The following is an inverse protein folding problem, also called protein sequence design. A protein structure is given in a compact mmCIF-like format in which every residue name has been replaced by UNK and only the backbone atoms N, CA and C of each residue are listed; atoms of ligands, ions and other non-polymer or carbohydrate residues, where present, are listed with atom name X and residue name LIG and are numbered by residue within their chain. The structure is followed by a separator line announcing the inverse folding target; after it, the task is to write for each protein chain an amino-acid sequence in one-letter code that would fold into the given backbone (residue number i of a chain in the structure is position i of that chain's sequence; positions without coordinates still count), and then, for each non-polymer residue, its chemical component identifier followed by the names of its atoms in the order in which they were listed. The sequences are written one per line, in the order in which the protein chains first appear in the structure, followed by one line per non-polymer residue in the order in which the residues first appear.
data_IF_637151176177
#
_entry.id   IF_637151176177
#
_cell.length_a   1.000
_cell.length_b   1.000
_cell.length_c   1.000
_cell.angle_alpha   90.00
_cell.angle_beta   90.00
_cell.angle_gamma   90.00
#
_symmetry.space_group_name_H-M   'P 1'
#
loop_
_entity.id
_entity.type
_entity.pdbx_description
1 polymer ?
#
# COMPACT_ATOMS: atom_id res chain seq x y z
N UNK A 1 -0.53 -3.95 -1.44
CA UNK A 1 -0.42 -5.96 -1.05
C UNK A 1 0.44 -6.21 -0.42
N UNK A 2 1.75 -5.09 0.16
CA UNK A 2 2.88 -5.99 1.15
C UNK A 2 3.45 -5.00 1.98
N UNK A 3 3.16 -3.57 2.20
CA UNK A 3 3.92 -2.63 3.31
C UNK A 3 4.89 -2.66 4.56
N UNK A 4 3.47 -3.27 5.28
CA UNK A 4 3.70 -3.54 6.53
C UNK A 4 4.20 -4.78 6.86
N UNK A 5 3.41 -6.03 5.91
CA UNK A 5 4.65 -7.71 5.51
C UNK A 5 5.52 -7.34 5.57
N UNK A 6 6.37 -6.28 4.41
CA UNK A 6 7.45 -5.81 3.97
C UNK A 6 8.06 -5.63 5.35
N UNK A 7 7.97 -4.64 6.29
CA UNK A 7 9.03 -3.78 7.55
C UNK A 7 8.96 -5.41 8.47
N UNK A 8 7.37 -5.98 8.84
CA UNK A 8 7.51 -7.20 9.42
C UNK A 8 8.49 -8.26 8.84
N UNK A 9 8.66 -8.51 8.08
CA UNK A 9 9.95 -9.47 7.07
C UNK A 9 11.13 -8.96 7.41
N UNK A 10 11.56 -7.29 6.77
CA UNK A 10 12.95 -7.05 7.55
C UNK A 10 12.97 -7.51 8.78
N UNK A 11 12.52 -7.30 9.89
CA UNK A 11 12.40 -8.24 11.26
C UNK A 11 12.72 -9.48 11.22
N UNK A 12 12.67 -10.16 9.95
CA UNK A 12 12.17 -11.41 10.55
C UNK A 12 13.35 -12.12 9.56
N UNK A 13 13.98 -11.41 8.46
CA UNK A 13 15.04 -12.21 7.75
C UNK A 13 16.30 -11.02 7.66
N UNK A 14 17.36 -11.23 7.99
CA UNK A 14 18.29 -10.15 8.13
C UNK A 14 18.91 -10.67 6.91
N UNK A 15 18.65 -9.35 6.30
CA UNK A 15 19.43 -9.08 4.95
C UNK A 15 18.26 -8.57 3.44
N UNK A 16 16.94 -9.15 3.77
CA UNK A 16 16.01 -8.45 3.04
C UNK A 16 16.19 -7.03 2.72
N UNK A 17 16.45 -6.40 1.34
CA UNK A 17 16.32 -5.02 1.41
C UNK A 17 15.04 -4.66 1.47
N UNK A 18 14.10 -4.26 2.03
CA UNK A 18 12.45 -3.63 2.26
C UNK A 18 13.28 -2.70 1.38
N UNK A 19 13.23 -1.73 1.16
CA UNK A 19 13.60 -0.39 0.36
C UNK A 19 13.56 -0.99 -1.42
N UNK A 20 14.02 -2.21 -1.95
CA UNK A 20 13.66 -2.75 -3.10
C UNK A 20 11.96 -2.84 -3.51
N UNK A 21 11.77 -3.24 -2.74
CA UNK A 21 10.07 -3.80 -2.72
C UNK A 21 9.13 -2.75 -2.43
N UNK A 22 9.81 -1.99 -1.69
CA UNK A 22 8.29 -0.56 -0.94
C UNK A 22 8.55 0.57 -1.69
N UNK A 23 9.30 0.89 -3.24
CA UNK A 23 8.95 2.22 -4.06
C UNK A 23 7.42 1.56 -4.71
N UNK A 24 7.76 0.05 -5.64
CA UNK A 24 6.50 0.22 -6.58
C UNK A 24 5.37 0.40 -5.65
N UNK A 25 5.40 -0.45 -4.45
CA UNK A 25 4.26 -0.36 -3.75
C UNK A 25 3.54 0.95 -3.21
N UNK A 26 4.82 2.00 -2.76
CA UNK A 26 4.17 3.11 -2.31
C UNK A 26 3.40 3.88 -3.53
N UNK A 27 3.61 3.71 -4.22
CA UNK A 27 3.16 4.50 -5.86
C UNK A 27 1.97 3.32 -5.90
N UNK A 28 1.17 2.27 -5.75
CA UNK A 28 0.33 1.70 -5.89
C UNK A 28 -0.60 2.60 -4.57
N UNK A 29 0.01 2.67 -3.62
CA UNK A 29 -0.90 2.92 -2.42
C UNK A 29 -1.11 4.14 -2.80
N UNK A 30 -0.76 4.92 -3.13
CA UNK A 30 -0.50 6.57 -3.92
C UNK A 30 -1.66 6.50 -4.52
N UNK A 31 -1.57 5.91 -5.51
CA UNK A 31 -2.69 5.76 -6.69
C UNK A 31 -3.71 5.03 -6.28
N UNK A 32 -3.91 4.19 -5.19
CA UNK A 32 -5.08 4.01 -4.78
C UNK A 32 -5.68 4.86 -3.75
N UNK A 33 -5.11 5.73 -2.92
CA UNK A 33 -5.54 6.89 -2.26
C UNK A 33 -6.27 8.11 -3.01
N UNK A 34 -5.23 8.37 -4.28
CA UNK A 34 -5.86 9.27 -5.36
C UNK A 34 -7.38 9.03 -5.89
N UNK A 35 -7.79 7.24 -6.28
CA UNK A 35 -9.00 6.59 -6.74
C UNK A 35 -9.86 7.14 -5.41
N UNK A 36 -9.59 6.89 -4.23
CA UNK A 36 -10.65 7.90 -2.94
C UNK A 36 -11.11 9.24 -2.67
N UNK A 37 -10.38 9.92 -3.91
CA UNK A 37 -10.28 11.34 -4.19
C UNK A 37 -9.02 11.53 -2.74
N UNK A 38 -8.43 11.07 -1.98
CA UNK A 38 -7.84 11.84 -0.85
C UNK A 38 -6.37 11.40 -1.66
N UNK A 39 -5.07 12.57 -0.63
CA UNK A 39 -4.36 12.49 -1.26
C UNK A 39 -2.73 11.47 -0.72
N UNK A 40 -2.06 11.37 -2.15
CA UNK A 40 -0.90 10.41 -1.71
C UNK A 40 -0.23 10.27 -0.45
N UNK A 41 -0.56 11.89 0.45
CA UNK A 41 0.54 11.91 1.62
C UNK A 41 0.08 10.54 2.21
N UNK A 42 -1.16 10.14 2.71
CA UNK A 42 -1.62 9.01 3.37
C UNK A 42 -1.06 8.09 3.55
N UNK A 43 -0.40 7.95 1.92
CA UNK A 43 0.57 6.43 1.62
C UNK A 43 1.85 6.26 2.98
N UNK A 44 2.02 7.83 3.28
CA UNK A 44 3.45 8.00 4.18
C UNK A 44 2.83 7.44 5.78
N UNK A 45 1.19 7.39 6.14
CA UNK A 45 1.23 6.54 7.23
C UNK A 45 1.75 5.31 7.92
N UNK A 46 1.53 4.54 7.28
CA UNK A 46 2.18 2.81 7.96
C UNK A 46 3.72 3.55 8.00
N UNK A 47 4.66 4.26 7.63
CA UNK A 47 5.92 4.57 7.54
C UNK A 47 6.32 5.57 8.93
N UNK A 48 5.11 6.20 8.97
CA UNK A 48 5.29 6.90 10.13
C UNK A 48 5.06 5.91 11.56
N UNK A 49 3.75 5.02 11.59
CA UNK A 49 3.71 4.05 12.47
C UNK A 49 5.07 3.06 12.37
N UNK A 50 5.62 2.35 11.37
CA UNK A 50 6.54 1.63 11.40
C UNK A 50 7.79 2.55 12.32
N UNK A 51 8.14 3.71 12.08
CA UNK A 51 9.45 4.44 13.13
C UNK A 51 8.71 4.56 14.72
N UNK A 52 7.58 5.44 14.91
CA UNK A 52 6.66 4.74 16.31
C UNK A 52 6.95 3.92 17.10
N UNK A 53 6.63 2.43 16.22
CA UNK A 53 6.69 0.79 16.52
C UNK A 53 7.99 0.78 16.65
N UNK A 54 9.17 1.15 16.15
CA UNK A 54 10.46 1.34 16.43
C UNK A 54 11.28 1.49 17.56
N UNK A 55 10.92 3.10 18.09
CA UNK A 55 11.08 3.82 18.83
C UNK A 55 10.25 2.88 20.04
N UNK A 56 9.47 2.20 19.95
CA UNK A 56 8.69 2.02 21.35
C UNK A 56 9.03 0.43 21.83
N UNK A 57 9.68 -0.43 20.71
CA UNK A 57 10.36 -1.53 20.72
C UNK A 57 11.83 -1.43 21.30
N UNK A 58 12.60 -0.29 21.00
CA UNK A 58 14.03 0.05 21.61
C UNK A 58 13.89 0.45 22.84
N UNK A 59 12.67 1.06 23.28
CA UNK A 59 12.12 1.75 25.11
C UNK A 59 11.61 0.44 25.57
N UNK A 60 11.21 -0.37 24.91
CA UNK A 60 10.84 -1.68 25.87
C UNK A 60 10.79 -2.94 24.96
N UNK A 61 12.41 -3.41 24.90
CA UNK A 61 12.34 -4.89 24.17
C UNK A 61 11.11 -5.97 24.81
N UNK A 62 10.97 -5.66 26.32
CA UNK A 62 9.60 -6.70 26.37
C UNK A 62 8.26 -6.70 25.98
N UNK A 63 8.03 -5.64 25.10
CA UNK A 63 6.64 -5.22 24.48
C UNK A 63 6.71 -5.66 23.09
N UNK A 64 7.97 -5.37 22.61
CA UNK A 64 8.68 -5.83 21.57
C UNK A 64 7.64 -6.82 20.49
N UNK A 65 7.65 -8.07 21.26
CA UNK A 65 6.98 -9.05 19.98
C UNK A 65 5.48 -8.96 20.00
N UNK A 66 4.98 -8.31 21.18
CA UNK A 66 3.49 -7.80 20.97
C UNK A 66 3.32 -6.72 20.42
N UNK A 67 4.46 -5.87 20.27
CA UNK A 67 4.23 -4.62 18.92
C UNK A 67 4.32 -5.47 17.59
N UNK A 68 4.91 -5.68 17.54
CA UNK A 68 5.41 -6.67 16.10
C UNK A 68 4.38 -7.91 16.10
N UNK A 69 3.09 -8.20 16.45
CA UNK A 69 2.13 -9.31 16.18
C UNK A 69 0.94 -7.84 15.65
N UNK A 70 0.93 -7.16 16.26
CA UNK A 70 0.05 -5.70 16.10
C UNK A 70 0.33 -5.15 14.78
N UNK A 71 1.55 -4.81 14.38
CA UNK A 71 2.35 -4.23 13.23
C UNK A 71 1.88 -5.07 12.33
N UNK A 72 1.94 -6.56 12.29
CA UNK A 72 1.88 -7.65 11.38
C UNK A 72 -0.02 -7.83 10.64
N UNK A 73 -0.59 -7.64 11.80
CA UNK A 73 -1.81 -8.23 11.35
C UNK A 73 -2.12 -6.90 10.88
N UNK A 74 -2.55 -5.58 11.51
CA UNK A 74 -2.35 -4.28 10.84
C UNK A 74 -2.13 -3.93 9.44
N UNK A 75 -1.16 -4.34 9.32
CA UNK A 75 -0.29 -4.02 8.12
C UNK A 75 -1.12 -5.15 6.82
N UNK A 76 -1.26 -6.32 7.42
CA UNK A 76 -2.26 -7.14 6.64
C UNK A 76 -3.25 -6.67 6.33
N UNK A 77 -3.98 -6.00 7.50
CA UNK A 77 -5.67 -5.65 7.32
C UNK A 77 -5.92 -4.43 6.89
N UNK A 78 -4.85 -3.41 6.83
CA UNK A 78 -4.86 -1.88 6.01
C UNK A 78 -4.36 -2.39 4.81
N UNK A 79 -3.54 -3.01 4.14
CA UNK A 79 -3.66 -3.36 2.75
C UNK A 79 -5.01 -3.95 2.23
N UNK A 80 -5.08 -4.91 2.99
CA UNK A 80 -6.45 -6.04 2.46
C UNK A 80 -7.62 -4.70 2.30
N UNK A 81 -7.72 -3.55 2.98
CA UNK A 81 -8.53 -2.87 3.30
C UNK A 81 -8.38 -1.70 1.85
N UNK A 82 -7.22 -1.14 1.58
CA UNK A 82 -6.88 -0.43 0.68
C UNK A 82 -6.79 -0.90 -0.97
N UNK A 83 -6.30 -2.22 -1.06
CA UNK A 83 -6.34 -3.00 -1.98
C UNK A 83 -7.80 -3.42 -2.61
N UNK A 84 -8.93 -3.56 -1.35
CA UNK A 84 -9.84 -4.46 -1.73
C UNK A 84 -11.05 -3.74 -2.25
N UNK A 85 -11.07 -2.43 -0.94
CA UNK A 85 -12.25 -1.21 -1.37
C UNK A 85 -12.67 -0.53 -2.37
N UNK A 86 -13.99 -0.27 -2.75
CA UNK A 86 -14.35 0.14 -4.34
C UNK A 86 -13.62 1.65 -4.06
N UNK A 87 -13.02 2.01 -5.36
CA UNK A 87 -12.63 3.44 -5.42
C UNK A 87 -13.93 4.35 -5.51
N UNK A 88 -13.52 5.70 -5.42
CA UNK A 88 -14.89 6.85 -5.76
C UNK A 88 -15.20 6.82 -7.01
N UNK A 89 -16.37 6.76 -7.35
CA UNK A 89 -17.21 6.61 -8.59
C UNK A 89 -17.27 7.80 -8.76
N UNK A 90 -16.88 8.99 -8.51
CA UNK A 90 -17.01 10.62 -8.98
C UNK A 90 -15.43 10.40 -9.55
N UNK A 91 -15.30 11.48 -10.54
CA UNK A 91 -14.07 12.43 -11.26
C UNK A 91 -13.08 12.59 -10.54
N UNK A 92 -11.94 11.62 -10.58
CA UNK A 92 -10.43 11.54 -9.69
C UNK A 92 -10.22 13.16 -9.84
N UNK A 93 -9.88 13.81 -8.67
CA UNK A 93 -9.36 15.30 -8.87
C UNK A 93 -8.14 15.18 -9.17
N UNK A 94 -7.44 13.98 -9.29
CA UNK A 94 -5.69 14.09 -9.44
C UNK A 94 -5.44 13.42 -10.74
N UNK A 95 -6.70 13.39 -11.78
CA UNK A 95 -6.61 13.20 -13.20
C UNK A 95 -7.28 11.53 -13.16
N UNK A 96 -7.56 11.25 -14.56
CA UNK A 96 -8.39 9.93 -14.72
C UNK A 96 -7.41 8.79 -14.77
N UNK A 97 -7.75 8.24 -13.69
CA UNK A 97 -7.07 6.72 -13.64
C UNK A 97 -7.03 6.05 -14.89
N UNK A 98 -5.95 6.29 -15.55
CA UNK A 98 -5.51 5.49 -16.84
C UNK A 98 -4.94 4.14 -16.44
N UNK A 99 -6.18 2.76 -16.93
CA UNK A 99 -5.46 1.83 -16.89
C UNK A 99 -4.06 1.40 -17.29
N UNK A 100 -3.19 0.64 -16.57
CA UNK A 100 -1.72 0.36 -16.53
C UNK A 100 -1.43 -0.15 -17.58
N UNK A 101 -2.62 -1.56 -18.13
CA UNK A 101 -2.53 -2.19 -19.70
C UNK A 101 -3.82 -1.50 -20.55
N UNK A 102 -3.35 -1.36 -21.58
CA UNK A 102 -4.51 -0.68 -22.46
C UNK A 102 -4.87 -2.09 -23.16
N UNK A 103 -5.60 -2.15 -22.50
CA UNK A 103 -7.17 -3.08 -23.55
C UNK A 103 -6.89 -2.59 -24.57
N UNK A 104 -6.50 -3.08 -26.16
CA UNK A 104 -7.09 -2.73 -27.43
C UNK A 104 -8.55 -2.61 -27.49
N UNK A 105 -9.32 -1.69 -27.42
CA UNK A 105 -10.48 -1.11 -28.05
C UNK A 105 -10.31 -2.50 -29.48
N UNK A 106 -11.54 -3.05 -28.93
CA UNK A 106 -11.62 -3.69 -30.35
C UNK A 106 -12.43 -2.34 -31.13
N UNK A 107 -11.52 -2.74 -32.36
CA UNK A 107 -11.93 -1.74 -33.64
C UNK A 107 -13.74 -1.75 -33.52
N UNK A 108 -13.81 -0.52 -33.63
CA UNK A 108 -15.88 -0.36 -33.83
C UNK A 108 -15.65 -1.07 -35.53
N UNK A 109 -15.11 -1.26 -36.55
CA UNK A 109 -14.98 -1.63 -37.57
C UNK A 109 -15.61 -3.09 -37.37
N UNK A 110 -14.95 -3.95 -36.90
CA UNK A 110 -15.16 -5.37 -36.53
C UNK A 110 -16.51 -5.64 -36.05
N UNK A 111 -17.21 -4.69 -35.64
CA UNK A 111 -18.95 -5.25 -34.78
C UNK A 111 -19.79 -5.06 -35.93
N UNK A 112 -19.79 -4.27 -36.60
CA UNK A 112 -21.12 -3.65 -38.04
C UNK A 112 -20.47 -4.43 -39.05
N UNK A 113 -19.54 -5.42 -39.39
CA UNK A 113 -19.22 -6.44 -40.89
C UNK A 113 -20.11 -7.50 -40.39
#
# INVERSE_FOLDING_TARGET
MMVGLFFAMSLLLPGYSTTVAAGPLMIFTIRRFHDFGQSGWWAAAPLAVGLAAGVAMAASPLLAPIIQAVLLVGSVSFTAFVGLMPGDAGPNRFGESRPLFRRKRPDLSETFS
#
